data_IF_975452463660
#
_entry.id   IF_975452463660
#
_cell.length_a   1.000
_cell.length_b   1.000
_cell.length_c   1.000
_cell.angle_alpha   90.00
_cell.angle_beta   90.00
_cell.angle_gamma   90.00
#
_symmetry.space_group_name_H-M   'P 1'
#
loop_
_entity.id
_entity.type
_entity.pdbx_description
1 polymer ?
2 polymer ?
3 polymer ?
4 non-polymer ?
5 water ?
#
# COMPACT_ATOMS: atom_id res chain seq x y z
N UNK A 1 -19.04 -10.10 -10.11
CA UNK A 1 -19.42 -9.03 -9.19
C UNK A 1 -19.79 -9.62 -7.83
N UNK A 2 -18.91 -9.42 -6.86
CA UNK A 2 -19.11 -9.95 -5.52
C UNK A 2 -20.11 -9.16 -4.72
N UNK A 3 -20.13 -9.45 -3.42
CA UNK A 3 -21.06 -8.85 -2.48
C UNK A 3 -20.29 -7.96 -1.51
N UNK A 4 -20.82 -6.77 -1.24
CA UNK A 4 -20.22 -5.85 -0.27
C UNK A 4 -20.96 -5.96 1.05
N UNK A 5 -20.21 -5.79 2.14
CA UNK A 5 -20.77 -5.97 3.47
C UNK A 5 -20.28 -4.87 4.40
N UNK A 6 -21.03 -4.69 5.49
CA UNK A 6 -20.65 -3.79 6.57
C UNK A 6 -21.03 -4.46 7.89
N UNK A 7 -20.82 -3.74 8.99
CA UNK A 7 -21.22 -4.27 10.29
C UNK A 7 -22.74 -4.37 10.44
N UNK A 8 -23.51 -3.75 9.56
CA UNK A 8 -24.95 -3.81 9.58
C UNK A 8 -25.51 -4.92 8.68
N UNK A 9 -24.68 -5.89 8.30
CA UNK A 9 -25.09 -6.99 7.45
C UNK A 9 -25.03 -8.30 8.23
N UNK A 10 -25.78 -9.28 7.74
CA UNK A 10 -25.81 -10.63 8.30
C UNK A 10 -25.54 -11.61 7.16
N UNK A 11 -24.31 -11.58 6.65
CA UNK A 11 -23.89 -12.42 5.54
C UNK A 11 -22.78 -13.33 6.03
N UNK A 12 -23.06 -14.63 6.11
CA UNK A 12 -22.05 -15.61 6.48
C UNK A 12 -21.20 -16.06 5.29
N UNK A 13 -21.53 -15.60 4.08
CA UNK A 13 -20.83 -16.02 2.88
C UNK A 13 -19.68 -15.07 2.56
N UNK A 14 -18.88 -15.45 1.56
CA UNK A 14 -17.70 -14.68 1.17
C UNK A 14 -18.09 -13.27 0.76
N UNK A 15 -17.64 -12.28 1.53
CA UNK A 15 -18.06 -10.90 1.34
C UNK A 15 -16.88 -9.97 1.53
N UNK A 16 -16.97 -8.79 0.92
CA UNK A 16 -15.95 -7.75 1.06
C UNK A 16 -16.35 -6.81 2.18
N UNK A 17 -15.50 -6.70 3.20
CA UNK A 17 -15.71 -5.82 4.34
C UNK A 17 -14.71 -4.66 4.30
N UNK A 18 -15.04 -3.51 4.89
CA UNK A 18 -14.12 -2.38 4.85
C UNK A 18 -13.06 -2.44 5.95
N UNK A 19 -11.87 -1.93 5.61
CA UNK A 19 -10.75 -1.85 6.54
C UNK A 19 -9.88 -0.66 6.12
N UNK A 20 -9.42 0.10 7.10
CA UNK A 20 -8.51 1.21 6.88
C UNK A 20 -7.12 0.82 7.38
N UNK A 21 -6.15 0.81 6.48
CA UNK A 21 -4.76 0.56 6.83
C UNK A 21 -4.14 1.88 7.26
N UNK A 22 -3.59 1.92 8.48
CA UNK A 22 -3.06 3.14 9.07
C UNK A 22 -1.53 3.06 9.05
N UNK A 23 -0.92 3.80 8.11
CA UNK A 23 0.54 3.80 8.01
C UNK A 23 1.18 4.42 9.24
N UNK A 24 0.55 5.45 9.81
CA UNK A 24 1.10 6.08 11.01
C UNK A 24 1.08 5.13 12.20
N UNK A 25 0.10 4.23 12.27
CA UNK A 25 0.04 3.26 13.36
C UNK A 25 1.22 2.29 13.32
N UNK A 26 1.90 2.19 12.19
CA UNK A 26 3.13 1.41 12.09
C UNK A 26 4.36 2.20 12.51
N UNK A 27 4.23 3.50 12.71
CA UNK A 27 5.37 4.36 12.94
C UNK A 27 6.04 4.87 11.69
N UNK A 28 5.40 4.73 10.53
CA UNK A 28 5.99 5.11 9.24
C UNK A 28 5.69 6.59 8.99
N UNK A 29 6.67 7.44 9.26
CA UNK A 29 6.56 8.86 8.97
C UNK A 29 7.20 9.24 7.65
N UNK A 30 7.84 8.29 6.97
CA UNK A 30 8.40 8.55 5.65
C UNK A 30 7.36 8.60 4.55
N UNK A 31 6.11 8.25 4.85
CA UNK A 31 5.01 8.32 3.89
C UNK A 31 4.29 9.63 4.12
N UNK A 32 4.44 10.57 3.18
CA UNK A 32 3.77 11.86 3.31
C UNK A 32 2.26 11.71 3.16
N UNK A 33 1.82 11.00 2.12
CA UNK A 33 0.42 10.80 1.86
C UNK A 33 0.25 9.50 1.08
N UNK A 34 -0.81 8.72 1.36
CA UNK A 34 -1.78 9.00 2.40
C UNK A 34 -1.36 8.45 3.76
N UNK A 35 -1.75 9.13 4.84
CA UNK A 35 -1.49 8.59 6.17
C UNK A 35 -2.26 7.29 6.40
N UNK A 36 -3.44 7.18 5.79
CA UNK A 36 -4.29 6.00 5.91
C UNK A 36 -5.13 5.88 4.64
N UNK A 37 -5.49 4.65 4.29
CA UNK A 37 -6.29 4.42 3.11
C UNK A 37 -7.20 3.21 3.34
N UNK A 38 -8.25 3.13 2.53
CA UNK A 38 -9.23 2.06 2.63
C UNK A 38 -8.77 0.88 1.78
N UNK A 39 -8.40 -0.22 2.44
CA UNK A 39 -7.88 -1.40 1.76
C UNK A 39 -8.88 -2.55 1.68
N UNK A 40 -9.78 -2.67 2.66
CA UNK A 40 -10.79 -3.72 2.72
C UNK A 40 -10.17 -5.10 2.88
N UNK A 41 -11.02 -6.12 3.03
CA UNK A 41 -10.57 -7.50 3.16
C UNK A 41 -11.73 -8.42 2.85
N UNK A 42 -11.39 -9.68 2.60
CA UNK A 42 -12.37 -10.71 2.23
C UNK A 42 -12.58 -11.65 3.40
N UNK A 43 -13.84 -11.97 3.68
CA UNK A 43 -14.19 -12.89 4.75
C UNK A 43 -15.56 -13.48 4.45
N UNK A 44 -15.80 -14.66 5.00
CA UNK A 44 -17.07 -15.36 4.82
C UNK A 44 -16.87 -16.77 4.30
N UNK A 45 -17.93 -17.55 4.40
CA UNK A 45 -17.91 -18.94 4.00
C UNK A 45 -18.08 -19.06 2.48
N UNK A 46 -17.41 -20.05 1.91
CA UNK A 46 -17.49 -20.35 0.48
C UNK A 46 -18.28 -21.65 0.32
N UNK A 47 -19.60 -21.53 0.36
CA UNK A 47 -20.45 -22.68 0.10
C UNK A 47 -20.41 -23.01 -1.39
N UNK A 48 -21.04 -24.14 -1.74
CA UNK A 48 -20.90 -24.69 -3.08
C UNK A 48 -21.46 -23.75 -4.12
N UNK A 49 -20.76 -23.65 -5.25
CA UNK A 49 -21.21 -22.91 -6.43
C UNK A 49 -21.40 -21.42 -6.14
N UNK A 50 -20.66 -20.88 -5.18
CA UNK A 50 -20.79 -19.48 -4.77
C UNK A 50 -19.52 -18.73 -5.17
N UNK A 51 -19.67 -17.80 -6.12
CA UNK A 51 -18.60 -16.85 -6.48
C UNK A 51 -17.30 -17.56 -6.81
N UNK A 52 -17.39 -18.54 -7.71
CA UNK A 52 -16.21 -19.31 -8.09
C UNK A 52 -15.29 -18.45 -8.96
N UNK A 53 -14.01 -18.43 -8.61
CA UNK A 53 -13.08 -17.48 -9.23
C UNK A 53 -12.65 -17.93 -10.62
N UNK A 54 -12.24 -19.19 -10.76
CA UNK A 54 -11.73 -19.71 -12.02
C UNK A 54 -12.63 -20.83 -12.52
N UNK A 55 -12.53 -21.19 -13.81
CA UNK A 55 -13.10 -22.48 -14.24
C UNK A 55 -12.48 -23.65 -13.53
N UNK A 56 -11.20 -23.54 -13.13
CA UNK A 56 -10.57 -24.57 -12.31
C UNK A 56 -11.34 -24.78 -11.01
N UNK A 57 -11.81 -23.69 -10.39
CA UNK A 57 -12.58 -23.81 -9.16
C UNK A 57 -13.83 -24.65 -9.36
N UNK A 58 -14.59 -24.35 -10.41
CA UNK A 58 -15.84 -25.08 -10.67
C UNK A 58 -15.56 -26.55 -10.94
N UNK A 59 -14.47 -26.86 -11.63
CA UNK A 59 -14.22 -28.24 -12.03
C UNK A 59 -13.80 -29.09 -10.85
N UNK A 60 -12.88 -28.59 -10.02
CA UNK A 60 -12.44 -29.38 -8.88
C UNK A 60 -13.52 -29.45 -7.80
N UNK A 61 -14.24 -28.36 -7.57
CA UNK A 61 -15.31 -28.39 -6.57
C UNK A 61 -16.39 -29.38 -6.96
N UNK A 62 -16.70 -29.47 -8.26
CA UNK A 62 -17.65 -30.48 -8.73
C UNK A 62 -17.07 -31.89 -8.60
N UNK A 63 -15.80 -32.07 -8.95
CA UNK A 63 -15.19 -33.39 -8.93
C UNK A 63 -14.79 -33.80 -7.51
N UNK A 64 -13.92 -33.02 -6.89
CA UNK A 64 -13.50 -33.28 -5.52
C UNK A 64 -14.72 -33.43 -4.63
N UNK A 65 -14.79 -34.47 -3.80
CA UNK A 65 -15.89 -34.54 -2.85
C UNK A 65 -15.80 -33.45 -1.80
N UNK A 66 -16.60 -33.57 -0.73
CA UNK A 66 -16.43 -32.65 0.38
C UNK A 66 -15.02 -32.75 0.94
N UNK A 67 -14.52 -33.96 1.16
CA UNK A 67 -13.14 -34.12 1.55
C UNK A 67 -12.17 -33.44 0.60
N UNK A 68 -11.40 -32.48 1.13
CA UNK A 68 -11.43 -32.28 2.57
C UNK A 68 -11.72 -30.85 2.98
N UNK A 69 -11.53 -29.90 2.08
CA UNK A 69 -11.70 -28.49 2.42
C UNK A 69 -12.15 -27.72 1.19
N UNK A 70 -13.05 -26.75 1.42
CA UNK A 70 -13.65 -25.99 0.37
C UNK A 70 -12.77 -24.86 -0.09
N UNK A 71 -13.31 -24.01 -0.98
CA UNK A 71 -12.55 -22.86 -1.47
C UNK A 71 -12.32 -21.85 -0.35
N UNK A 72 -11.39 -20.94 -0.62
CA UNK A 72 -11.05 -19.87 0.31
C UNK A 72 -11.57 -18.54 -0.22
N UNK A 73 -12.20 -17.77 0.65
CA UNK A 73 -12.66 -16.43 0.27
C UNK A 73 -11.45 -15.53 0.05
N UNK A 74 -11.26 -15.10 -1.19
CA UNK A 74 -10.04 -14.44 -1.62
C UNK A 74 -10.39 -13.30 -2.57
N UNK A 75 -9.53 -12.29 -2.67
CA UNK A 75 -9.80 -11.20 -3.63
C UNK A 75 -9.85 -11.70 -5.06
N UNK A 76 -10.76 -11.11 -5.85
CA UNK A 76 -10.85 -11.37 -7.27
C UNK A 76 -10.56 -10.14 -8.12
N UNK A 77 -10.40 -8.96 -7.52
CA UNK A 77 -10.03 -7.76 -8.24
C UNK A 77 -9.33 -6.82 -7.29
N UNK A 78 -8.17 -6.32 -7.69
CA UNK A 78 -7.41 -5.35 -6.92
C UNK A 78 -7.25 -4.06 -7.71
N UNK A 79 -6.85 -3.01 -7.01
CA UNK A 79 -6.61 -1.70 -7.61
C UNK A 79 -5.43 -1.06 -6.92
N UNK A 80 -4.73 -0.15 -7.60
CA UNK A 80 -3.58 0.51 -6.97
C UNK A 80 -3.98 1.76 -6.20
N UNK A 81 -3.01 2.36 -5.49
CA UNK A 81 -3.16 3.66 -4.87
C UNK A 81 -1.93 4.49 -5.20
N UNK A 82 -2.10 5.81 -5.14
CA UNK A 82 -0.98 6.72 -5.22
C UNK A 82 -0.37 6.93 -3.83
N UNK A 83 0.94 7.20 -3.81
CA UNK A 83 1.63 7.41 -2.55
C UNK A 83 2.77 8.40 -2.75
N UNK A 84 2.86 9.36 -1.85
CA UNK A 84 3.94 10.34 -1.83
C UNK A 84 4.78 10.08 -0.59
N UNK A 85 6.08 9.83 -0.78
CA UNK A 85 6.90 9.35 0.32
C UNK A 85 8.36 9.64 0.04
N UNK A 86 9.16 9.57 1.10
CA UNK A 86 10.61 9.56 1.00
C UNK A 86 11.10 8.12 0.83
N UNK A 87 12.03 7.92 -0.10
CA UNK A 87 12.60 6.60 -0.30
C UNK A 87 13.86 6.44 0.55
N UNK A 88 14.59 5.34 0.35
CA UNK A 88 15.80 5.10 1.14
C UNK A 88 16.90 6.11 0.83
N UNK A 89 16.85 6.75 -0.34
CA UNK A 89 17.77 7.83 -0.67
C UNK A 89 17.22 9.20 -0.29
N UNK A 90 16.16 9.24 0.53
CA UNK A 90 15.56 10.46 1.05
C UNK A 90 15.00 11.36 -0.05
N UNK A 91 14.65 10.80 -1.20
CA UNK A 91 14.08 11.58 -2.29
C UNK A 91 12.56 11.54 -2.22
N UNK A 92 11.94 12.64 -2.63
CA UNK A 92 10.48 12.72 -2.72
C UNK A 92 10.04 11.93 -3.94
N UNK A 93 9.17 10.94 -3.74
CA UNK A 93 8.74 10.02 -4.79
C UNK A 93 7.23 10.05 -4.88
N UNK A 94 6.72 10.18 -6.10
CA UNK A 94 5.31 10.02 -6.41
C UNK A 94 5.16 8.68 -7.13
N UNK A 95 4.53 7.71 -6.46
CA UNK A 95 4.46 6.37 -7.01
C UNK A 95 3.06 5.81 -7.15
N UNK A 96 2.92 4.77 -7.97
CA UNK A 96 1.67 4.05 -8.16
C UNK A 96 1.88 2.64 -7.62
N UNK A 97 1.31 2.37 -6.44
CA UNK A 97 1.59 1.14 -5.71
C UNK A 97 0.51 0.12 -6.08
N UNK A 98 0.86 -0.99 -6.73
CA UNK A 98 -0.16 -1.95 -7.14
C UNK A 98 -0.54 -2.92 -6.03
N UNK A 99 -1.68 -3.57 -6.23
CA UNK A 99 -2.14 -4.60 -5.30
C UNK A 99 -2.36 -4.11 -3.89
N UNK A 100 -2.97 -2.95 -3.72
CA UNK A 100 -3.14 -2.35 -2.40
C UNK A 100 -4.58 -2.31 -1.92
N UNK A 101 -5.56 -2.33 -2.81
CA UNK A 101 -6.96 -2.21 -2.45
C UNK A 101 -7.71 -3.43 -2.98
N UNK A 102 -8.49 -4.07 -2.11
CA UNK A 102 -9.37 -5.16 -2.53
C UNK A 102 -10.66 -4.55 -3.08
N UNK A 103 -10.97 -4.86 -4.34
CA UNK A 103 -12.18 -4.38 -4.98
C UNK A 103 -13.32 -5.39 -4.91
N UNK A 104 -13.01 -6.68 -5.08
CA UNK A 104 -14.02 -7.73 -5.07
C UNK A 104 -13.48 -8.94 -4.33
N UNK A 105 -14.39 -9.83 -3.95
CA UNK A 105 -14.04 -11.06 -3.25
C UNK A 105 -14.75 -12.23 -3.91
N UNK A 106 -14.04 -13.35 -4.03
CA UNK A 106 -14.60 -14.55 -4.62
C UNK A 106 -14.10 -15.81 -3.93
N UNK A 107 -14.39 -16.97 -4.51
CA UNK A 107 -14.04 -18.26 -3.92
C UNK A 107 -13.09 -19.00 -4.87
N UNK A 108 -11.93 -19.40 -4.33
CA UNK A 108 -10.93 -20.12 -5.12
C UNK A 108 -10.58 -21.45 -4.47
N UNK B 1 -14.17 11.76 -16.37
CA UNK B 1 -12.76 12.06 -16.50
C UNK B 1 -12.35 13.17 -15.53
N UNK B 2 -11.10 13.62 -15.62
CA UNK B 2 -10.58 14.59 -14.68
C UNK B 2 -9.34 15.25 -15.28
N UNK B 3 -9.19 16.55 -15.01
CA UNK B 3 -7.99 17.30 -15.36
C UNK B 3 -7.47 18.00 -14.11
N UNK B 4 -6.14 18.08 -13.99
CA UNK B 4 -5.52 18.68 -12.82
C UNK B 4 -4.36 19.55 -13.25
N UNK B 5 -3.93 20.43 -12.33
CA UNK B 5 -2.69 21.17 -12.51
C UNK B 5 -1.52 20.22 -12.28
N UNK B 6 -0.54 20.26 -13.18
CA UNK B 6 0.66 19.44 -13.06
C UNK B 6 1.85 20.31 -12.75
N UNK B 7 2.68 19.87 -11.81
CA UNK B 7 3.94 20.53 -11.52
C UNK B 7 4.90 19.51 -10.93
N UNK B 8 6.16 19.59 -11.36
CA UNK B 8 7.22 18.71 -10.86
C UNK B 8 8.46 19.56 -10.65
N UNK B 9 8.76 19.89 -9.39
CA UNK B 9 9.97 20.65 -9.08
C UNK B 9 11.24 19.89 -9.43
N UNK B 10 11.14 18.60 -9.74
CA UNK B 10 12.27 17.76 -10.12
C UNK B 10 12.25 17.44 -11.61
N UNK B 11 11.67 18.33 -12.41
CA UNK B 11 11.34 18.01 -13.80
C UNK B 11 12.57 17.68 -14.63
N UNK B 12 13.71 18.30 -14.33
CA UNK B 12 14.90 18.13 -15.17
C UNK B 12 15.40 16.69 -15.12
N UNK B 13 15.65 16.17 -13.93
CA UNK B 13 16.27 14.85 -13.79
C UNK B 13 15.29 13.72 -14.11
N UNK B 14 14.00 13.98 -14.06
CA UNK B 14 12.99 13.02 -14.48
C UNK B 14 12.62 13.17 -15.95
N UNK B 15 13.17 14.18 -16.63
CA UNK B 15 12.94 14.42 -18.05
C UNK B 15 11.45 14.51 -18.35
N UNK B 16 10.81 15.48 -17.70
CA UNK B 16 9.37 15.71 -17.84
C UNK B 16 9.13 17.21 -17.88
N UNK B 17 7.93 17.60 -18.31
CA UNK B 17 7.57 19.01 -18.30
C UNK B 17 7.56 19.53 -16.87
N UNK B 18 7.86 20.82 -16.71
CA UNK B 18 7.86 21.41 -15.38
C UNK B 18 6.44 21.68 -14.89
N UNK B 19 5.59 22.23 -15.76
CA UNK B 19 4.23 22.58 -15.37
C UNK B 19 3.29 22.21 -16.52
N UNK B 20 2.02 22.61 -16.38
CA UNK B 20 1.03 22.33 -17.40
C UNK B 20 -0.18 21.61 -16.86
N UNK B 21 -0.85 20.83 -17.71
CA UNK B 21 -2.01 20.06 -17.34
C UNK B 21 -1.71 18.56 -17.39
N UNK B 22 -2.55 17.79 -16.73
CA UNK B 22 -2.48 16.33 -16.80
C UNK B 22 -3.88 15.78 -16.94
N UNK B 23 -4.12 15.02 -18.01
CA UNK B 23 -5.39 14.34 -18.21
C UNK B 23 -5.37 13.03 -17.43
N UNK B 24 -6.21 12.93 -16.40
CA UNK B 24 -6.22 11.78 -15.53
C UNK B 24 -6.99 10.63 -16.18
N UNK B 25 -6.29 9.53 -16.44
CA UNK B 25 -6.93 8.32 -16.95
C UNK B 25 -7.49 7.52 -15.78
N UNK B 26 -8.78 7.24 -15.82
CA UNK B 26 -9.43 6.53 -14.74
C UNK B 26 -10.15 5.27 -15.18
N UNK B 27 -10.39 4.36 -14.24
CA UNK B 27 -11.13 3.15 -14.54
C UNK B 27 -12.62 3.42 -14.41
N UNK B 28 -13.43 2.37 -14.60
CA UNK B 28 -14.87 2.54 -14.68
C UNK B 28 -15.46 3.06 -13.37
N UNK B 29 -15.22 2.34 -12.27
CA UNK B 29 -15.82 2.71 -10.98
C UNK B 29 -15.00 3.80 -10.29
N UNK B 30 -13.67 3.66 -10.28
CA UNK B 30 -12.82 4.47 -9.43
C UNK B 30 -13.03 5.97 -9.68
N UNK B 31 -13.02 6.73 -8.60
CA UNK B 31 -13.08 8.18 -8.66
C UNK B 31 -11.68 8.76 -8.86
N UNK B 32 -11.63 9.98 -9.37
CA UNK B 32 -10.38 10.65 -9.68
C UNK B 32 -10.25 11.94 -8.87
N UNK B 33 -9.01 12.27 -8.50
CA UNK B 33 -8.74 13.42 -7.66
C UNK B 33 -7.55 14.19 -8.21
N UNK B 34 -7.30 15.36 -7.61
CA UNK B 34 -6.09 16.14 -7.85
C UNK B 34 -5.42 16.40 -6.52
N UNK B 35 -4.10 16.58 -6.55
CA UNK B 35 -3.35 16.78 -5.32
C UNK B 35 -2.30 17.86 -5.52
N UNK B 36 -1.85 18.43 -4.40
CA UNK B 36 -0.77 19.40 -4.38
C UNK B 36 0.12 19.13 -3.18
N UNK B 37 1.42 19.30 -3.37
CA UNK B 37 2.39 19.11 -2.29
C UNK B 37 3.39 20.25 -2.32
N UNK B 38 3.78 20.71 -1.14
CA UNK B 38 4.69 21.85 -1.05
C UNK B 38 5.42 21.82 0.29
N UNK B 39 6.52 22.57 0.35
CA UNK B 39 7.30 22.74 1.59
C UNK B 39 6.97 24.15 2.12
N UNK B 40 7.08 24.36 3.43
CA UNK B 40 6.75 25.70 3.99
C UNK B 40 7.73 25.83 5.16
N UNK B 41 8.75 26.66 5.00
CA UNK B 41 9.78 26.88 6.04
C UNK B 41 10.04 28.38 6.07
N UNK B 42 10.07 28.96 7.27
CA UNK B 42 10.32 30.40 7.48
C UNK B 42 9.49 31.26 6.52
N UNK B 43 8.22 30.89 6.35
CA UNK B 43 7.30 31.67 5.56
C UNK B 43 7.48 31.61 4.06
N UNK B 44 8.42 30.82 3.57
CA UNK B 44 8.66 30.68 2.13
C UNK B 44 8.04 29.39 1.64
N UNK B 45 7.13 29.50 0.67
CA UNK B 45 6.46 28.34 0.10
C UNK B 45 7.29 27.79 -1.04
N UNK B 46 7.61 26.50 -0.96
CA UNK B 46 8.39 25.81 -1.99
C UNK B 46 7.54 24.68 -2.55
N UNK B 47 7.14 24.80 -3.81
CA UNK B 47 6.34 23.77 -4.46
C UNK B 47 7.14 22.47 -4.55
N UNK B 48 6.42 21.34 -4.47
CA UNK B 48 7.04 20.04 -4.61
C UNK B 48 6.46 19.33 -5.84
N UNK B 49 5.18 18.96 -5.77
CA UNK B 49 4.56 18.23 -6.87
C UNK B 49 3.07 18.52 -6.92
N UNK B 50 2.51 18.41 -8.12
CA UNK B 50 1.08 18.58 -8.37
C UNK B 50 0.70 17.66 -9.51
N UNK B 51 -0.51 17.10 -9.44
CA UNK B 51 -0.99 16.25 -10.51
C UNK B 51 -2.22 15.49 -10.10
N UNK B 52 -2.53 14.46 -10.89
CA UNK B 52 -3.67 13.60 -10.60
C UNK B 52 -3.37 12.72 -9.40
N UNK B 53 -4.44 12.23 -8.78
CA UNK B 53 -4.34 11.38 -7.59
C UNK B 53 -5.43 10.33 -7.67
N UNK B 54 -5.05 9.06 -7.52
CA UNK B 54 -5.99 7.96 -7.67
C UNK B 54 -7.02 7.97 -6.56
N UNK B 55 -7.99 7.05 -6.68
CA UNK B 55 -9.10 6.96 -5.73
C UNK B 55 -8.61 6.88 -4.30
N UNK B 56 -8.98 7.87 -3.50
CA UNK B 56 -8.56 7.97 -2.11
C UNK B 56 -9.69 8.63 -1.34
N UNK B 57 -10.18 7.95 -0.30
CA UNK B 57 -11.32 8.45 0.46
C UNK B 57 -10.99 9.69 1.28
N UNK B 58 -9.71 10.03 1.46
CA UNK B 58 -9.37 11.27 2.12
C UNK B 58 -9.75 12.48 1.28
N UNK B 59 -9.80 12.32 -0.04
CA UNK B 59 -10.12 13.40 -0.96
C UNK B 59 -11.59 13.44 -1.35
N UNK B 60 -12.40 12.50 -0.84
CA UNK B 60 -13.79 12.41 -1.25
C UNK B 60 -14.55 13.68 -0.88
N UNK B 61 -15.30 14.21 -1.86
CA UNK B 61 -16.21 15.34 -1.64
C UNK B 61 -15.49 16.56 -1.07
N UNK B 62 -14.33 16.88 -1.65
CA UNK B 62 -13.56 18.05 -1.27
C UNK B 62 -13.30 18.87 -2.53
N UNK B 63 -13.94 20.03 -2.63
CA UNK B 63 -13.82 20.89 -3.79
C UNK B 63 -12.62 21.83 -3.73
N UNK B 64 -12.01 21.98 -2.55
CA UNK B 64 -10.86 22.85 -2.37
C UNK B 64 -9.73 22.07 -1.70
N UNK B 65 -8.50 22.44 -2.05
CA UNK B 65 -7.31 21.72 -1.60
C UNK B 65 -6.81 22.33 -0.30
N UNK B 66 -7.05 21.64 0.81
CA UNK B 66 -6.69 22.13 2.14
C UNK B 66 -5.90 21.05 2.86
N UNK B 67 -4.67 21.37 3.25
CA UNK B 67 -3.87 20.46 4.06
C UNK B 67 -4.40 20.43 5.48
N UNK B 68 -4.36 19.26 6.11
CA UNK B 68 -4.92 19.07 7.44
C UNK B 68 -3.92 18.65 8.50
N UNK B 69 -2.69 18.30 8.12
CA UNK B 69 -1.69 17.88 9.10
C UNK B 69 -1.11 19.08 9.83
N UNK B 70 -0.91 18.93 11.14
CA UNK B 70 -0.38 19.99 11.98
C UNK B 70 1.14 20.02 11.88
N UNK B 71 1.68 21.01 11.20
CA UNK B 71 3.11 21.23 11.05
C UNK B 71 3.90 20.04 10.51
N UNK B 72 3.58 19.55 9.31
CA UNK B 72 4.39 18.50 8.69
C UNK B 72 5.61 19.03 7.96
N UNK B 73 6.49 18.10 7.58
CA UNK B 73 7.67 18.47 6.81
C UNK B 73 7.30 18.76 5.36
N UNK B 74 6.43 17.95 4.77
CA UNK B 74 5.95 18.14 3.41
C UNK B 74 4.42 18.21 3.48
N UNK B 75 3.87 19.40 3.21
CA UNK B 75 2.43 19.57 3.23
C UNK B 75 1.79 18.87 2.03
N UNK B 76 0.53 18.46 2.20
CA UNK B 76 -0.17 17.73 1.15
C UNK B 76 -1.66 18.03 1.26
N UNK B 77 -2.32 18.13 0.12
CA UNK B 77 -3.77 18.24 0.06
C UNK B 77 -4.25 17.57 -1.23
N UNK B 78 -5.49 17.09 -1.20
CA UNK B 78 -6.10 16.52 -2.40
C UNK B 78 -7.57 16.91 -2.44
N UNK B 79 -8.14 16.89 -3.63
CA UNK B 79 -9.47 17.42 -3.86
C UNK B 79 -10.12 16.70 -5.03
N UNK B 80 -11.44 16.89 -5.16
CA UNK B 80 -12.24 16.30 -6.22
C UNK B 80 -12.81 17.43 -7.08
N UNK B 81 -12.33 17.53 -8.31
CA UNK B 81 -12.76 18.57 -9.22
C UNK B 81 -11.67 18.90 -10.21
N UNK B 82 -12.08 19.47 -11.34
CA UNK B 82 -11.13 19.83 -12.38
C UNK B 82 -10.30 21.03 -11.95
N UNK B 83 -8.96 20.85 -11.95
CA UNK B 83 -8.01 21.90 -11.60
C UNK B 83 -8.20 22.41 -10.18
N UNK B 84 -8.82 21.60 -9.30
CA UNK B 84 -9.07 22.04 -7.93
C UNK B 84 -7.78 22.25 -7.14
N UNK B 85 -6.66 21.71 -7.61
CA UNK B 85 -5.38 21.81 -6.92
C UNK B 85 -4.59 23.06 -7.32
N UNK B 86 -5.19 23.98 -8.06
CA UNK B 86 -4.47 25.19 -8.45
C UNK B 86 -4.13 26.04 -7.25
N UNK B 87 -5.09 26.26 -6.37
CA UNK B 87 -4.88 26.97 -5.11
C UNK B 87 -4.97 26.00 -3.95
N UNK B 88 -4.16 26.25 -2.92
CA UNK B 88 -4.09 25.39 -1.75
C UNK B 88 -3.88 26.23 -0.51
N UNK B 89 -4.36 25.71 0.62
CA UNK B 89 -4.20 26.37 1.91
C UNK B 89 -3.83 25.32 2.96
N UNK B 90 -3.51 25.80 4.16
CA UNK B 90 -3.18 24.94 5.30
C UNK B 90 -4.11 25.33 6.45
N UNK B 91 -5.25 24.65 6.55
CA UNK B 91 -6.22 24.86 7.60
C UNK B 91 -6.45 23.54 8.33
N UNK B 92 -5.67 23.24 9.35
CA UNK B 92 -5.83 21.96 10.05
C UNK B 92 -7.13 21.90 10.83
N UNK B 93 -7.50 20.67 11.20
CA UNK B 93 -8.70 20.43 11.97
C UNK B 93 -8.55 21.03 13.37
N UNK B 94 -9.66 21.16 14.12
CA UNK B 94 -9.55 21.73 15.48
C UNK B 94 -8.54 21.02 16.37
N UNK B 95 -8.56 19.69 16.40
CA UNK B 95 -7.63 18.94 17.22
C UNK B 95 -6.91 17.84 16.47
N UNK C 1 24.22 -16.03 -7.36
CA UNK C 1 22.90 -15.45 -7.63
C UNK C 1 22.19 -15.08 -6.34
N UNK C 2 22.97 -14.60 -5.37
CA UNK C 2 22.49 -14.15 -4.06
C UNK C 2 21.87 -15.29 -3.25
N UNK C 3 22.51 -15.65 -2.14
CA UNK C 3 22.03 -16.68 -1.24
C UNK C 3 21.75 -16.06 0.12
N UNK C 4 20.68 -16.51 0.77
CA UNK C 4 20.28 -15.96 2.06
C UNK C 4 19.88 -17.10 2.98
N UNK C 5 19.94 -16.82 4.30
CA UNK C 5 19.46 -17.78 5.28
C UNK C 5 17.95 -17.82 5.29
N UNK C 6 17.39 -19.02 5.35
CA UNK C 6 15.95 -19.22 5.40
C UNK C 6 15.66 -20.10 6.61
N UNK C 7 15.13 -19.49 7.67
CA UNK C 7 14.96 -20.21 8.94
C UNK C 7 13.99 -21.39 8.80
N UNK C 8 13.05 -21.33 7.87
CA UNK C 8 12.03 -22.36 7.72
C UNK C 8 12.23 -23.25 6.51
N UNK C 9 13.29 -23.04 5.72
CA UNK C 9 13.58 -23.88 4.56
C UNK C 9 14.34 -25.12 5.02
N UNK C 10 13.62 -25.99 5.72
CA UNK C 10 14.20 -27.19 6.33
C UNK C 10 14.54 -28.27 5.32
N UNK C 11 14.32 -28.05 4.03
CA UNK C 11 14.62 -29.04 3.01
C UNK C 11 15.67 -28.57 2.01
N UNK C 12 16.12 -27.33 2.10
CA UNK C 12 17.12 -26.78 1.19
C UNK C 12 18.31 -26.23 1.98
N UNK C 13 18.67 -26.91 3.07
CA UNK C 13 19.79 -26.54 3.93
C UNK C 13 19.63 -25.12 4.50
N UNK C 14 18.37 -24.71 4.70
CA UNK C 14 18.05 -23.40 5.26
C UNK C 14 18.66 -22.27 4.43
N UNK C 15 18.60 -22.41 3.11
CA UNK C 15 19.18 -21.45 2.19
C UNK C 15 18.26 -21.30 0.98
N UNK C 16 17.98 -20.07 0.60
CA UNK C 16 17.21 -19.76 -0.59
C UNK C 16 18.01 -18.82 -1.49
N UNK C 17 17.63 -18.78 -2.76
CA UNK C 17 18.24 -17.91 -3.76
C UNK C 17 17.14 -17.11 -4.45
N UNK C 18 17.38 -15.81 -4.65
CA UNK C 18 16.42 -14.95 -5.31
C UNK C 18 17.14 -13.87 -6.13
N UNK C 19 16.35 -13.22 -6.99
CA UNK C 19 16.76 -11.98 -7.63
C UNK C 19 16.49 -10.77 -6.76
N UNK C 20 15.73 -10.93 -5.67
CA UNK C 20 15.45 -9.86 -4.75
C UNK C 20 16.50 -9.46 -3.73
N UNK C 21 16.22 -9.68 -2.45
CA UNK C 21 17.13 -9.33 -1.37
C UNK C 21 16.93 -10.36 -0.27
N UNK C 22 17.87 -10.37 0.67
CA UNK C 22 17.79 -11.20 1.86
C UNK C 22 17.04 -10.46 2.95
N UNK C 23 16.17 -11.17 3.66
CA UNK C 23 15.34 -10.59 4.70
C UNK C 23 15.59 -11.29 6.03
N UNK C 24 15.57 -10.51 7.10
CA UNK C 24 15.64 -11.04 8.47
C UNK C 24 14.96 -10.03 9.40
N UNK C 25 14.26 -10.56 10.40
CA UNK C 25 13.52 -9.70 11.31
C UNK C 25 13.50 -10.31 12.70
N UNK C 26 13.47 -9.43 13.70
CA UNK C 26 13.29 -9.82 15.10
C UNK C 26 12.06 -9.11 15.63
N UNK C 27 11.11 -9.89 16.15
CA UNK C 27 9.85 -9.37 16.68
C UNK C 27 9.83 -9.60 18.17
N UNK C 28 9.74 -8.51 18.95
CA UNK C 28 9.73 -8.59 20.40
C UNK C 28 8.29 -8.47 20.89
N UNK C 29 7.77 -9.56 21.43
CA UNK C 29 6.49 -9.57 22.11
C UNK C 29 6.73 -9.30 23.61
N UNK C 30 5.65 -8.96 24.32
CA UNK C 30 5.73 -8.72 25.75
C UNK C 30 6.46 -9.85 26.47
N UNK C 31 6.30 -11.08 26.01
CA UNK C 31 6.86 -12.25 26.68
C UNK C 31 7.70 -13.13 25.75
N UNK C 32 7.94 -12.71 24.52
CA UNK C 32 8.59 -13.58 23.55
C UNK C 32 9.49 -12.77 22.63
N UNK C 33 10.55 -13.41 22.14
CA UNK C 33 11.43 -12.85 21.13
C UNK C 33 11.60 -13.88 20.03
N UNK C 34 11.12 -13.58 18.83
CA UNK C 34 11.19 -14.49 17.70
C UNK C 34 11.96 -13.82 16.57
N UNK C 35 12.53 -14.65 15.70
CA UNK C 35 13.27 -14.18 14.55
C UNK C 35 12.85 -14.97 13.32
N UNK C 36 12.79 -14.29 12.19
CA UNK C 36 12.49 -14.91 10.91
C UNK C 36 13.49 -14.43 9.88
N UNK C 37 13.83 -15.30 8.94
CA UNK C 37 14.75 -14.97 7.87
C UNK C 37 14.30 -15.69 6.61
N UNK C 38 14.38 -15.01 5.48
CA UNK C 38 13.89 -15.57 4.23
C UNK C 38 14.47 -14.75 3.08
N UNK C 39 14.07 -15.11 1.87
CA UNK C 39 14.37 -14.37 0.66
C UNK C 39 13.09 -13.69 0.16
N UNK C 40 13.23 -12.50 -0.39
CA UNK C 40 12.10 -11.74 -0.93
C UNK C 40 12.40 -11.49 -2.41
N UNK C 41 11.58 -12.06 -3.29
CA UNK C 41 11.78 -11.92 -4.72
C UNK C 41 11.69 -10.45 -5.14
N UNK C 42 12.22 -10.17 -6.34
CA UNK C 42 12.31 -8.80 -6.81
C UNK C 42 10.93 -8.17 -7.00
N UNK C 43 9.99 -8.93 -7.59
CA UNK C 43 8.65 -8.41 -7.85
C UNK C 43 7.83 -8.21 -6.59
N UNK C 44 8.31 -8.67 -5.44
CA UNK C 44 7.62 -8.51 -4.17
C UNK C 44 8.18 -7.36 -3.34
N UNK C 45 9.22 -6.69 -3.81
CA UNK C 45 9.78 -5.52 -3.13
C UNK C 45 9.01 -4.29 -3.62
N UNK C 46 7.95 -3.95 -2.91
CA UNK C 46 7.01 -2.91 -3.33
C UNK C 46 6.93 -1.86 -2.23
N UNK C 47 7.33 -0.60 -2.49
CA UNK C 47 8.01 -0.20 -3.72
C UNK C 47 9.50 -0.51 -3.67
N UNK C 48 10.12 -0.68 -4.85
CA UNK C 48 11.50 -1.15 -4.88
C UNK C 48 12.45 -0.18 -4.18
N UNK C 49 12.18 1.12 -4.24
CA UNK C 49 13.05 2.10 -3.61
C UNK C 49 12.86 2.19 -2.10
N UNK C 50 11.83 1.56 -1.55
CA UNK C 50 11.60 1.50 -0.11
C UNK C 50 10.50 0.49 0.20
N UNK C 51 10.82 -0.81 0.21
CA UNK C 51 9.76 -1.82 0.33
C UNK C 51 9.12 -1.81 1.71
N UNK C 52 7.80 -2.08 1.73
CA UNK C 52 7.09 -2.20 3.00
C UNK C 52 7.67 -3.32 3.85
N UNK C 53 8.01 -4.45 3.22
CA UNK C 53 8.47 -5.63 3.95
C UNK C 53 9.81 -5.35 4.63
N UNK C 54 10.65 -4.50 4.04
CA UNK C 54 11.95 -4.18 4.61
C UNK C 54 11.91 -3.05 5.62
N UNK C 55 10.74 -2.45 5.83
CA UNK C 55 10.64 -1.32 6.76
C UNK C 55 10.30 -1.81 8.16
N UNK C 56 11.02 -1.36 9.18
CA UNK C 56 10.66 -1.75 10.55
C UNK C 56 9.32 -1.13 10.96
N UNK C 57 8.56 -1.89 11.74
CA UNK C 57 7.24 -1.46 12.17
C UNK C 57 7.11 -1.65 13.68
N UNK C 58 6.02 -1.12 14.23
CA UNK C 58 5.75 -1.23 15.65
C UNK C 58 4.27 -0.98 15.88
N UNK C 59 3.72 -1.67 16.87
CA UNK C 59 2.33 -1.50 17.28
C UNK C 59 2.26 -1.73 18.79
N UNK C 60 1.04 -1.77 19.32
CA UNK C 60 0.85 -1.94 20.76
C UNK C 60 1.36 -3.29 21.23
N UNK C 61 2.43 -3.28 22.03
CA UNK C 61 2.98 -4.51 22.56
C UNK C 61 3.74 -5.36 21.57
N UNK C 62 4.31 -4.75 20.54
CA UNK C 62 5.07 -5.50 19.54
C UNK C 62 5.98 -4.54 18.79
N UNK C 63 7.23 -4.95 18.60
CA UNK C 63 8.22 -4.17 17.87
C UNK C 63 8.96 -5.11 16.93
N UNK C 64 8.93 -4.82 15.63
CA UNK C 64 9.52 -5.67 14.61
C UNK C 64 10.68 -4.92 13.95
N UNK C 65 11.90 -5.26 14.33
CA UNK C 65 13.09 -4.76 13.67
C UNK C 65 13.39 -5.64 12.47
N UNK C 66 13.73 -5.01 11.34
CA UNK C 66 13.99 -5.74 10.11
C UNK C 66 15.32 -5.29 9.52
N UNK C 67 15.85 -6.12 8.62
CA UNK C 67 17.12 -5.83 7.95
C UNK C 67 17.09 -6.49 6.58
N UNK C 68 17.30 -5.68 5.54
CA UNK C 68 17.34 -6.16 4.17
C UNK C 68 18.72 -5.85 3.58
N UNK C 69 19.27 -6.81 2.84
CA UNK C 69 20.63 -6.69 2.33
C UNK C 69 20.78 -7.57 1.11
N UNK C 70 21.87 -7.33 0.36
CA UNK C 70 22.09 -7.99 -0.92
C UNK C 70 23.38 -8.79 -0.99
N UNK C 71 24.12 -8.93 0.10
CA UNK C 71 25.30 -9.77 0.09
C UNK C 71 24.93 -11.21 0.46
N UNK C 72 25.81 -12.14 0.08
CA UNK C 72 25.53 -13.55 0.31
C UNK C 72 25.52 -13.86 1.80
N UNK C 73 24.43 -14.46 2.27
CA UNK C 73 24.26 -14.87 3.67
C UNK C 73 24.47 -13.69 4.62
N UNK C 74 23.75 -12.60 4.33
CA UNK C 74 23.86 -11.37 5.11
C UNK C 74 22.75 -11.21 6.15
N UNK C 75 21.68 -12.01 6.05
CA UNK C 75 20.54 -11.90 6.96
C UNK C 75 20.83 -12.75 8.20
N UNK C 76 21.70 -12.24 9.06
CA UNK C 76 22.12 -12.91 10.27
C UNK C 76 21.63 -12.14 11.49
N UNK C 77 21.07 -12.87 12.46
CA UNK C 77 20.77 -12.28 13.76
C UNK C 77 22.05 -12.21 14.59
N UNK C 78 22.08 -11.28 15.52
CA UNK C 78 23.29 -11.05 16.31
C UNK C 78 22.88 -10.59 17.72
N UNK C 79 23.86 -10.23 18.52
CA UNK C 79 23.68 -9.91 19.93
C UNK C 79 24.49 -8.67 20.26
N UNK C 80 24.20 -8.02 21.41
CA UNK C 80 25.07 -6.96 21.92
C UNK C 80 26.46 -7.49 22.29
#
# INVERSE_FOLDING_TARGET
LGLDCDEHSSESRCCRYPLTVDFEAFGWDWIIAPKRYKANYCSGQCEYMFMQKYPHTHLVQQANPRGSAGPCCTPTKMSPINMLYFNDKQQIIYGKIPGMVVDRCGCS
TRECIYYNANWELERTNQSGLERCEGEQDKRLHCYASWRNSSGTIELVKKGCWLDDFNCYDRQECVATEENPQVYFCCCEGNFCNERFTHLPEPG
ALQCFCHLCTKDNFTCVTDGLCFVSVTETTDKVIHNSMCIAEIDLIPRDRPFVCAPSSKTGSVTTTYCCNQDHCNKIELP
#
